data_IF_639228399639
#
_entry.id   IF_639228399639
#
_cell.length_a   1.000
_cell.length_b   1.000
_cell.length_c   1.000
_cell.angle_alpha   90.00
_cell.angle_beta   90.00
_cell.angle_gamma   90.00
#
_symmetry.space_group_name_H-M   'P 1'
#
loop_
_entity.id
_entity.type
_entity.pdbx_description
1 polymer ?
#
# COMPACT_ATOMS: atom_id res chain seq x y z
N UNK A 1 -37.06 11.26 8.86
CA UNK A 1 -35.51 11.15 8.18
C UNK A 1 -34.85 11.03 8.62
N UNK A 2 -34.34 10.08 8.53
CA UNK A 2 -33.25 9.01 9.32
C UNK A 2 -31.99 9.97 8.46
N UNK A 3 -31.27 10.35 8.81
CA UNK A 3 -29.63 10.74 8.48
C UNK A 3 -28.90 10.02 8.21
N UNK A 4 -28.76 9.92 6.79
CA UNK A 4 -28.00 8.77 5.89
C UNK A 4 -26.47 9.22 5.94
N UNK A 5 -25.99 9.18 7.13
CA UNK A 5 -24.72 9.25 7.46
C UNK A 5 -23.70 7.30 6.64
N UNK A 6 -23.67 7.75 5.06
CA UNK A 6 -22.91 6.96 4.52
C UNK A 6 -21.27 6.71 5.16
N UNK A 7 -21.29 6.57 6.56
CA UNK A 7 -19.97 6.03 7.15
C UNK A 7 -18.94 4.95 6.45
N UNK A 8 -17.97 5.36 5.57
CA UNK A 8 -17.73 4.19 4.72
C UNK A 8 -16.91 3.03 5.74
N UNK A 9 -17.61 2.46 5.86
CA UNK A 9 -17.38 1.06 6.54
C UNK A 9 -15.46 0.87 6.19
N UNK A 10 -14.94 0.64 7.52
CA UNK A 10 -13.02 0.26 7.28
C UNK A 10 -13.27 -1.03 7.02
N UNK A 11 -12.37 -1.18 5.40
CA UNK A 11 -12.22 -2.31 4.55
C UNK A 11 -10.84 -2.90 5.04
N UNK A 12 -10.73 -4.09 5.79
CA UNK A 12 -9.44 -4.63 6.27
C UNK A 12 -9.15 -6.10 5.24
N UNK A 13 -7.39 -5.80 4.80
CA UNK A 13 -7.27 -6.61 3.87
C UNK A 13 -5.75 -7.46 4.25
N UNK A 14 -5.64 -8.53 4.21
CA UNK A 14 -4.38 -8.95 4.53
C UNK A 14 -3.25 -9.39 3.48
N UNK A 15 -2.02 -8.56 3.57
CA UNK A 15 -1.19 -8.25 2.36
C UNK A 15 0.05 -8.68 2.88
N UNK A 16 0.76 -9.25 2.14
CA UNK A 16 2.50 -9.42 2.28
C UNK A 16 2.86 -7.93 2.44
N UNK A 17 4.15 -7.46 3.01
CA UNK A 17 4.45 -6.31 3.37
C UNK A 17 6.37 -6.34 3.32
N UNK A 18 6.71 -5.54 2.71
CA UNK A 18 8.43 -5.75 2.64
C UNK A 18 8.90 -4.02 4.00
N UNK A 19 9.32 -4.55 4.93
CA UNK A 19 10.25 -3.19 5.69
C UNK A 19 11.03 -2.65 5.10
N UNK A 20 11.16 -0.83 5.11
CA UNK A 20 12.32 -0.67 4.01
C UNK A 20 12.48 1.03 5.44
N UNK A 21 13.61 1.49 5.91
CA UNK A 21 13.90 2.53 6.55
C UNK A 21 12.78 2.98 7.66
N UNK A 22 12.09 2.17 8.41
CA UNK A 22 10.88 2.01 9.57
C UNK A 22 9.66 2.24 8.78
N UNK A 23 9.82 2.52 7.82
CA UNK A 23 8.57 2.30 6.59
C UNK A 23 8.09 0.52 6.06
N UNK A 24 6.51 0.37 6.30
CA UNK A 24 6.00 -0.77 5.66
C UNK A 24 5.75 -0.31 3.86
N UNK A 25 6.30 -1.28 3.01
CA UNK A 25 5.95 -1.08 1.46
C UNK A 25 4.85 -2.39 1.56
N UNK A 26 3.89 -1.57 0.69
CA UNK A 26 2.85 -2.62 0.37
C UNK A 26 2.25 -2.38 -0.91
N UNK A 27 2.12 -3.83 -1.84
CA UNK A 27 2.36 -3.42 -3.27
C UNK A 27 1.02 -4.64 -3.61
N UNK A 28 0.64 -3.13 -4.77
CA UNK A 28 -0.87 -3.45 -5.38
C UNK A 28 -1.07 -4.20 -6.43
N UNK A 29 -0.10 -5.54 -5.98
CA UNK A 29 0.42 -6.09 -7.70
C UNK A 29 -1.07 -6.69 -8.41
N UNK A 30 -2.28 -6.92 -7.72
CA UNK A 30 -3.13 -7.37 -8.04
C UNK A 30 -3.01 -9.23 -9.66
N UNK A 31 -1.66 -9.79 -8.48
CA UNK A 31 -0.97 -10.54 -9.73
C UNK A 31 -0.71 -10.05 -10.82
N UNK A 32 -0.33 -8.93 -11.36
CA UNK A 32 -0.44 -8.28 -12.80
C UNK A 32 -0.99 -8.17 -13.76
N UNK A 33 -2.49 -8.10 -13.19
CA UNK A 33 -3.59 -7.74 -13.83
C UNK A 33 -3.98 -6.18 -14.02
N UNK A 34 -4.84 -6.17 -15.24
CA UNK A 34 -4.92 -4.83 -15.57
C UNK A 34 -5.36 -3.49 -14.73
N UNK A 35 -5.58 -4.02 -13.89
CA UNK A 35 -6.09 -3.03 -12.68
C UNK A 35 -5.96 -3.07 -11.67
N UNK A 36 -5.39 -1.45 -10.64
CA UNK A 36 -5.05 -1.55 -9.39
C UNK A 36 -5.83 -2.22 -8.50
N UNK A 37 -5.52 -2.65 -7.35
CA UNK A 37 -6.61 -2.90 -5.97
C UNK A 37 -7.42 -2.30 -5.52
N UNK A 38 -8.81 -2.26 -5.27
CA UNK A 38 -8.85 -1.16 -4.69
C UNK A 38 -9.15 -0.47 -3.46
N UNK A 39 -8.25 -1.18 -3.15
CA UNK A 39 -7.74 -0.79 -1.54
C UNK A 39 -6.73 0.65 -1.91
N UNK A 40 -6.22 0.76 -2.82
CA UNK A 40 -4.68 1.64 -3.28
C UNK A 40 -5.70 2.55 -3.43
N UNK A 41 -6.42 2.81 -4.11
CA UNK A 41 -7.19 4.41 -4.48
C UNK A 41 -7.78 4.79 -3.29
N UNK A 42 -7.62 3.70 -2.27
CA UNK A 42 -8.42 4.69 -1.08
C UNK A 42 -7.58 5.29 0.20
N UNK A 43 -5.77 5.72 -0.40
CA UNK A 43 -5.03 6.15 0.17
C UNK A 43 -5.36 7.33 -0.39
N UNK A 44 -5.56 7.80 -1.34
CA UNK A 44 -5.30 8.94 -2.09
C UNK A 44 -6.88 10.00 -1.55
N UNK A 45 -7.78 9.16 -1.33
CA UNK A 45 -8.71 10.19 -0.18
C UNK A 45 -8.42 10.31 1.23
N UNK A 46 -8.02 9.35 1.70
CA UNK A 46 -8.13 9.31 3.33
C UNK A 46 -6.12 8.49 3.94
N UNK A 47 -5.03 8.90 3.72
CA UNK A 47 -4.12 8.49 4.18
C UNK A 47 -4.15 7.94 5.21
N UNK A 48 -4.92 8.37 6.64
CA UNK A 48 -4.72 7.66 7.91
C UNK A 48 -5.30 5.93 7.94
N UNK A 49 -4.37 5.26 8.42
CA UNK A 49 -4.91 3.58 8.18
C UNK A 49 -4.18 2.90 9.52
N UNK A 50 -4.62 1.84 10.31
CA UNK A 50 -3.96 1.26 10.73
C UNK A 50 -3.74 -0.13 10.49
N UNK A 51 -2.54 -0.80 11.36
CA UNK A 51 -2.23 -2.39 10.68
C UNK A 51 -2.31 -2.53 11.88
N UNK A 52 -2.10 -3.80 11.66
CA UNK A 52 -1.74 -5.38 12.73
C UNK A 52 -0.60 -6.37 12.27
N UNK A 53 0.65 -5.73 12.62
CA UNK A 53 2.08 -5.94 12.93
C UNK A 53 2.04 -6.96 13.65
N UNK A 54 2.67 -8.22 13.95
CA UNK A 54 3.13 -9.38 14.86
C UNK A 54 2.21 -9.39 15.85
N UNK A 55 0.68 -9.64 15.85
CA UNK A 55 -0.34 -8.88 16.67
C UNK A 55 -0.49 -7.62 17.65
N UNK A 56 0.57 -6.47 16.94
CA UNK A 56 0.65 -5.63 17.42
C UNK A 56 -0.04 -4.46 16.85
N UNK A 57 -1.20 -3.63 17.18
CA UNK A 57 -1.95 -2.44 16.58
C UNK A 57 -0.90 -0.92 16.07
N UNK A 58 -0.79 -1.03 14.72
CA UNK A 58 0.07 0.28 14.62
C UNK A 58 -0.84 1.24 13.85
N UNK A 59 -0.63 2.43 14.56
CA UNK A 59 -1.50 3.75 13.70
C UNK A 59 -0.54 4.56 12.87
N UNK A 60 -1.14 4.32 11.66
CA UNK A 60 -0.11 4.96 10.52
C UNK A 60 -0.63 5.98 9.33
N UNK A 61 0.51 6.32 8.70
CA UNK A 61 -0.16 7.28 7.48
C UNK A 61 0.49 6.70 6.44
N UNK A 62 -0.17 6.88 5.14
CA UNK A 62 0.31 5.62 3.97
C UNK A 62 0.34 6.94 2.69
N UNK A 63 0.64 6.89 1.70
CA UNK A 63 0.36 7.58 0.44
C UNK A 63 0.89 6.71 -0.82
N UNK A 64 0.52 7.14 -1.55
CA UNK A 64 1.10 5.90 -3.30
C UNK A 64 2.38 6.71 -3.42
N UNK A 65 3.79 5.90 -3.73
CA UNK A 65 5.20 6.53 -4.44
C UNK A 65 5.31 6.48 -5.78
N UNK A 66 5.37 7.41 -6.68
CA UNK A 66 5.39 8.25 -7.91
C UNK A 66 6.42 8.38 -8.46
N UNK A 67 6.29 8.85 -9.02
CA UNK A 67 8.40 8.93 -9.95
C UNK A 67 9.59 8.16 -9.19
N UNK A 68 10.27 8.99 -9.19
CA UNK A 68 11.95 8.51 -9.04
C UNK A 68 11.50 7.52 -7.22
N UNK A 69 10.92 8.07 -6.48
CA UNK A 69 10.54 7.43 -5.00
C UNK A 69 9.98 5.77 -5.78
N UNK A 70 9.20 5.94 -6.71
CA UNK A 70 8.34 4.29 -7.00
C UNK A 70 9.50 3.63 -7.73
N UNK A 71 10.38 3.84 -8.43
CA UNK A 71 11.50 3.41 -9.09
C UNK A 71 12.42 3.01 -7.87
N UNK A 72 13.15 3.63 -7.24
CA UNK A 72 13.83 3.51 -6.17
C UNK A 72 13.72 2.16 -5.08
N UNK A 73 11.80 2.60 -4.62
CA UNK A 73 11.16 1.73 -3.39
C UNK A 73 10.99 -0.05 -4.81
N UNK A 74 10.84 -0.11 -5.96
CA UNK A 74 10.34 -1.19 -6.32
C UNK A 74 11.81 -1.49 -6.63
N UNK A 75 13.21 -1.21 -6.97
CA UNK A 75 13.92 -2.09 -7.06
C UNK A 75 14.13 -2.71 -5.25
N UNK A 76 14.01 -2.10 -4.33
CA UNK A 76 14.26 -2.69 -2.95
C UNK A 76 13.38 -3.90 -2.96
N UNK A 77 11.74 -3.82 -3.19
CA UNK A 77 11.07 -4.67 -3.32
C UNK A 77 11.05 -5.79 -4.20
N UNK A 78 12.04 -5.67 -5.79
CA UNK A 78 11.99 -7.09 -6.08
C UNK A 78 13.45 -7.65 -5.22
N UNK A 79 14.35 -6.94 -5.43
CA UNK A 79 15.44 -7.62 -4.47
C UNK A 79 14.91 -8.55 -2.91
N UNK A 80 13.72 -8.26 -2.15
CA UNK A 80 13.29 -8.89 -0.88
C UNK A 80 12.05 -9.66 -1.70
N UNK A 81 10.92 -9.47 -2.86
CA UNK A 81 10.09 -10.23 -3.53
C UNK A 81 10.20 -10.56 -5.03
N UNK A 82 11.11 -11.56 -5.26
CA UNK A 82 11.12 -11.40 -7.38
C UNK A 82 10.37 -11.45 -7.59
N UNK A 83 9.23 -12.26 -7.16
CA UNK A 83 7.71 -12.50 -8.08
C UNK A 83 7.13 -11.20 -8.45
N UNK A 84 7.70 -10.06 -7.58
CA UNK A 84 7.15 -8.92 -7.96
C UNK A 84 7.38 -8.17 -9.17
N UNK A 85 8.58 -8.27 -10.07
CA UNK A 85 9.24 -8.16 -11.33
C UNK A 85 7.97 -8.92 -12.07
N UNK A 86 7.61 -10.10 -12.49
CA UNK A 86 7.05 -10.57 -13.47
C UNK A 86 5.59 -9.95 -13.48
N UNK A 87 5.67 -9.43 -11.96
CA UNK A 87 3.66 -9.42 -12.43
C UNK A 87 3.58 -7.68 -12.69
N UNK A 88 4.57 -7.05 -12.23
CA UNK A 88 5.06 -5.91 -13.29
C UNK A 88 5.11 -6.06 -14.67
N UNK A 89 5.72 -7.22 -15.49
CA UNK A 89 6.02 -7.06 -16.79
C UNK A 89 4.99 -7.65 -17.08
N UNK A 90 3.72 -8.15 -16.50
CA UNK A 90 2.60 -8.69 -16.93
C UNK A 90 1.54 -7.32 -16.85
N UNK A 91 1.73 -6.16 -15.47
CA UNK A 91 0.91 -5.54 -15.85
C UNK A 91 1.53 -4.41 -16.39
N UNK A 92 2.34 -3.97 -17.22
CA UNK A 92 3.01 -3.33 -18.62
C UNK A 92 2.31 -3.79 -19.74
N UNK A 93 1.96 -5.02 -19.87
CA UNK A 93 1.24 -4.85 -21.23
C UNK A 93 0.02 -4.30 -21.28
N UNK A 94 -0.80 -4.05 -20.19
CA UNK A 94 -2.15 -3.40 -20.19
C UNK A 94 -1.39 -1.72 -19.54
N UNK A 95 -0.11 -1.48 -20.18
CA UNK A 95 0.19 0.16 -19.84
C UNK A 95 0.17 0.59 -18.42
N UNK A 96 0.30 -0.20 -17.34
CA UNK A 96 -0.07 -0.18 -15.84
C UNK A 96 1.52 -0.40 -15.37
N UNK A 97 1.70 0.45 -14.17
CA UNK A 97 2.84 0.47 -13.02
C UNK A 97 2.28 -0.01 -11.95
N UNK A 98 2.36 -1.18 -11.61
CA UNK A 98 1.88 -1.62 -10.02
C UNK A 98 2.27 -0.90 -8.71
N UNK A 99 1.43 -0.15 -8.53
CA UNK A 99 1.84 0.71 -7.21
C UNK A 99 1.91 0.16 -5.74
N UNK A 100 3.16 1.06 -5.10
CA UNK A 100 3.70 0.52 -4.39
C UNK A 100 3.44 1.65 -3.06
N UNK A 101 2.68 1.44 -2.26
CA UNK A 101 2.27 1.93 -0.86
C UNK A 101 3.12 2.38 0.28
N UNK A 102 3.32 3.03 0.67
CA UNK A 102 4.41 3.52 1.91
C UNK A 102 3.78 3.57 2.82
N UNK A 103 3.64 2.96 3.78
CA UNK A 103 3.04 2.78 4.97
C UNK A 103 4.13 3.34 6.33
N UNK A 104 4.06 4.84 6.48
CA UNK A 104 4.42 5.06 8.13
C UNK A 104 3.76 5.50 8.97
N UNK A 105 4.56 4.05 10.04
CA UNK A 105 3.91 4.29 11.62
C UNK A 105 3.97 5.81 12.13
N UNK A 106 2.89 6.23 12.76
CA UNK A 106 2.96 7.37 13.47
C UNK A 106 3.98 7.40 15.03
N UNK A 107 4.75 7.90 14.99
CA UNK A 107 5.59 7.25 16.40
C UNK A 107 4.75 7.97 17.15
N UNK A 108 4.01 7.50 18.43
CA UNK A 108 3.43 8.26 19.63
C UNK A 108 4.20 8.50 20.24
N UNK A 109 4.04 10.08 19.97
CA UNK A 109 4.95 11.34 20.86
C UNK A 109 4.05 10.99 22.45
N UNK A 110 4.81 10.47 23.44
CA UNK A 110 4.44 10.34 24.71
C UNK A 110 4.31 11.61 25.40
N UNK A 111 3.11 12.39 25.40
CA UNK A 111 3.18 13.01 26.13
C UNK A 111 3.16 13.09 27.70
#
# INVERSE_FOLDING_TARGET
MQPTDSAEEPRKVALPYVEHGGDYLVIGSNAGGPTDPKWVSNFRKEPRCWLMVNRKPVTATAHIAGGEERERLFKIVVERKPNVARYQERASTFGRDIPIVVIRPRSQASE
#
